data_IF_157917385670
#
_entry.id   IF_157917385670
#
_cell.length_a   1.000
_cell.length_b   1.000
_cell.length_c   1.000
_cell.angle_alpha   90.00
_cell.angle_beta   90.00
_cell.angle_gamma   90.00
#
_symmetry.space_group_name_H-M   'P 1'
#
loop_
_entity.id
_entity.type
_entity.pdbx_description
1 polymer ?
#
# COMPACT_ATOMS: atom_id res chain seq x y z
N UNK A 1 8.58 -3.42 21.83
CA UNK A 1 9.47 -4.13 20.36
C UNK A 1 9.01 -3.30 19.19
N UNK A 2 7.95 -2.41 18.92
CA UNK A 2 7.74 -1.25 17.81
C UNK A 2 9.08 -0.28 18.34
N UNK A 3 9.23 0.16 19.00
CA UNK A 3 10.25 1.15 19.26
C UNK A 3 11.53 1.05 19.13
N UNK A 4 11.45 -0.50 19.58
CA UNK A 4 13.05 -1.12 19.45
C UNK A 4 13.41 -1.20 17.93
N UNK A 5 12.47 -1.96 17.21
CA UNK A 5 12.94 -2.60 15.78
C UNK A 5 12.86 -0.84 14.67
N UNK A 6 12.34 0.12 15.27
CA UNK A 6 12.51 1.89 14.56
C UNK A 6 13.68 2.04 14.91
N UNK A 7 14.28 1.76 15.91
CA UNK A 7 15.51 2.84 16.27
C UNK A 7 17.09 1.69 15.98
N UNK A 8 16.40 0.43 15.44
CA UNK A 8 17.43 -1.29 14.99
C UNK A 8 18.12 -1.67 15.38
N UNK A 9 17.22 -1.71 17.02
CA UNK A 9 18.14 -2.53 18.13
C UNK A 9 17.41 -3.57 18.45
N UNK A 10 18.35 -4.76 18.51
CA UNK A 10 18.16 -6.39 18.59
C UNK A 10 17.34 -6.09 19.87
N UNK A 11 15.93 -6.67 19.37
CA UNK A 11 15.07 -7.29 21.19
C UNK A 11 15.01 -8.61 21.14
N UNK A 12 15.22 -9.41 22.16
CA UNK A 12 15.13 -10.32 22.79
C UNK A 12 14.24 -10.34 24.11
N UNK A 13 13.14 -11.52 23.45
CA UNK A 13 12.38 -11.99 24.77
C UNK A 13 11.40 -13.08 24.50
N UNK A 14 11.22 -13.64 25.99
CA UNK A 14 10.59 -14.81 26.48
C UNK A 14 9.20 -14.81 25.43
N UNK A 15 8.74 -15.52 24.68
CA UNK A 15 7.73 -15.92 23.96
C UNK A 15 6.41 -16.71 24.64
N UNK A 16 5.37 -15.93 24.93
CA UNK A 16 4.42 -16.08 25.50
C UNK A 16 3.23 -16.92 24.36
N UNK A 17 2.57 -17.87 24.68
CA UNK A 17 2.05 -18.81 23.69
C UNK A 17 1.07 -18.16 22.45
N UNK A 18 0.69 -16.65 23.29
CA UNK A 18 0.02 -15.74 22.12
C UNK A 18 0.92 -14.80 21.20
N UNK A 19 2.75 -15.17 21.17
CA UNK A 19 3.33 -13.96 20.93
C UNK A 19 4.00 -15.12 19.12
N UNK A 20 3.20 -16.07 19.62
CA UNK A 20 4.17 -17.14 18.07
C UNK A 20 3.33 -16.38 16.52
N UNK A 21 2.72 -15.55 16.76
CA UNK A 21 2.60 -14.82 15.49
C UNK A 21 3.62 -13.74 15.36
N UNK A 22 4.64 -13.19 15.79
CA UNK A 22 5.75 -12.28 15.06
C UNK A 22 6.12 -12.92 14.00
N UNK A 23 5.57 -12.85 12.95
CA UNK A 23 6.52 -12.93 11.75
C UNK A 23 7.75 -12.70 11.44
N UNK A 24 8.80 -13.22 11.14
CA UNK A 24 10.29 -12.64 11.26
C UNK A 24 11.21 -12.77 12.42
N UNK A 25 10.60 -13.54 13.54
CA UNK A 25 11.54 -13.60 14.43
C UNK A 25 12.33 -15.10 14.07
N UNK A 26 13.41 -14.99 14.41
CA UNK A 26 14.18 -15.77 14.81
C UNK A 26 14.31 -16.66 16.37
N UNK A 27 14.18 -17.98 16.26
CA UNK A 27 14.73 -18.85 17.50
C UNK A 27 16.01 -19.03 17.87
N UNK A 28 16.34 -18.46 18.77
CA UNK A 28 17.95 -18.50 18.81
C UNK A 28 17.74 -19.45 20.30
N UNK A 29 18.00 -20.28 20.88
CA UNK A 29 18.36 -21.21 21.99
C UNK A 29 19.42 -20.78 22.92
N UNK A 30 19.26 -20.38 23.79
CA UNK A 30 20.42 -19.82 24.62
C UNK A 30 19.71 -20.41 26.17
N UNK A 31 20.77 -21.23 26.59
CA UNK A 31 20.47 -22.36 28.25
C UNK A 31 19.22 -22.83 27.87
N UNK A 32 18.76 -23.34 27.32
CA UNK A 32 17.68 -24.28 27.52
C UNK A 32 16.02 -23.41 27.57
N UNK A 33 16.32 -21.78 27.50
CA UNK A 33 15.03 -21.42 27.19
C UNK A 33 15.08 -20.66 25.69
N UNK A 34 13.70 -21.18 25.26
CA UNK A 34 13.42 -20.42 23.97
C UNK A 34 13.43 -18.89 23.39
N UNK A 35 14.75 -18.06 22.93
CA UNK A 35 14.66 -16.88 23.25
C UNK A 35 14.07 -16.61 21.71
N UNK A 36 13.62 -15.34 21.47
CA UNK A 36 12.99 -14.93 19.84
C UNK A 36 13.50 -13.98 19.69
N UNK A 37 14.42 -13.74 18.93
CA UNK A 37 15.47 -12.36 18.54
C UNK A 37 14.49 -12.11 17.39
N UNK A 38 13.91 -10.48 17.57
CA UNK A 38 13.18 -9.88 16.07
C UNK A 38 14.22 -8.94 15.65
N UNK A 39 14.71 -8.42 14.48
CA UNK A 39 15.63 -7.39 14.23
C UNK A 39 14.70 -7.08 13.09
N UNK A 40 14.65 -5.53 12.38
CA UNK A 40 14.13 -4.92 11.07
C UNK A 40 15.45 -6.01 10.16
N UNK A 41 14.49 -6.81 9.08
CA UNK A 41 14.65 -7.55 8.04
C UNK A 41 15.10 -6.42 7.10
N UNK A 42 16.76 -6.03 7.43
CA UNK A 42 17.64 -5.55 6.39
C UNK A 42 17.75 -6.19 5.32
N UNK A 43 17.34 -5.68 3.69
CA UNK A 43 17.68 -6.64 2.33
C UNK A 43 18.77 -6.07 2.16
N UNK A 44 19.54 -7.32 1.72
CA UNK A 44 20.96 -7.13 1.02
C UNK A 44 20.81 -5.86 -0.03
N UNK A 45 21.86 -5.02 -0.22
CA UNK A 45 21.69 -3.70 -1.49
C UNK A 45 21.79 -4.93 -2.73
N UNK A 46 21.89 -6.09 -2.92
CA UNK A 46 21.94 -6.74 -4.04
C UNK A 46 20.29 -6.84 -4.35
N UNK A 47 19.69 -7.88 -3.50
CA UNK A 47 18.45 -7.92 -3.69
C UNK A 47 17.56 -6.65 -3.69
N UNK A 48 17.75 -5.48 -2.76
CA UNK A 48 17.51 -4.21 -2.78
C UNK A 48 16.97 -3.76 -4.41
N UNK A 49 18.07 -3.82 -5.13
CA UNK A 49 18.78 -3.63 -6.69
C UNK A 49 17.78 -4.84 -7.81
N UNK A 50 17.44 -6.32 -7.55
CA UNK A 50 16.79 -6.59 -8.22
C UNK A 50 15.40 -6.37 -8.03
N UNK A 51 15.31 -6.01 -6.96
CA UNK A 51 13.71 -6.25 -6.35
C UNK A 51 13.23 -4.45 -7.21
N UNK A 52 14.39 -4.11 -7.42
CA UNK A 52 13.67 -1.97 -7.64
C UNK A 52 13.76 -2.23 -9.42
N UNK A 53 14.77 -3.24 -10.20
CA UNK A 53 14.55 -3.33 -11.22
C UNK A 53 12.89 -4.25 -11.33
N UNK A 54 12.91 -5.72 -11.07
CA UNK A 54 11.78 -6.23 -11.68
C UNK A 54 10.26 -4.91 -11.04
N UNK A 55 10.14 -4.12 -9.97
CA UNK A 55 9.15 -3.37 -9.61
C UNK A 55 8.98 -2.27 -10.92
N UNK A 56 10.00 -1.89 -11.80
CA UNK A 56 10.35 -0.94 -12.63
C UNK A 56 9.47 -1.66 -14.03
N UNK A 57 10.31 -2.84 -14.23
CA UNK A 57 10.12 -3.10 -15.65
C UNK A 57 8.81 -4.16 -15.40
N UNK A 58 8.30 -4.60 -14.55
CA UNK A 58 6.86 -4.77 -14.29
C UNK A 58 5.79 -4.30 -14.41
N UNK A 59 6.06 -2.79 -13.77
CA UNK A 59 4.97 -1.86 -13.91
C UNK A 59 4.75 -0.38 -15.02
N UNK A 60 6.37 -1.22 -15.81
CA UNK A 60 6.24 -0.06 -16.85
C UNK A 60 5.66 -1.01 -18.41
N UNK A 61 6.02 -2.48 -18.34
CA UNK A 61 4.96 -3.31 -18.96
C UNK A 61 3.44 -2.88 -18.83
N UNK A 62 2.86 -3.29 -17.60
CA UNK A 62 1.77 -3.12 -16.85
C UNK A 62 1.15 -2.00 -17.37
N UNK A 63 1.76 -0.65 -17.43
CA UNK A 63 1.23 0.61 -18.06
C UNK A 63 0.76 0.19 -19.18
N UNK A 64 1.88 0.10 -20.01
CA UNK A 64 1.94 -0.09 -21.72
C UNK A 64 0.25 -1.22 -22.01
N UNK A 65 1.08 -2.07 -21.57
CA UNK A 65 -0.65 -3.11 -21.87
C UNK A 65 -1.74 -2.73 -21.20
N UNK A 66 -1.92 -2.25 -20.33
CA UNK A 66 -3.16 -1.88 -19.58
C UNK A 66 -3.91 -0.35 -19.76
N UNK A 67 -2.47 0.75 -21.18
CA UNK A 67 -3.12 2.01 -20.74
C UNK A 67 -4.47 2.12 -22.04
N UNK A 68 -4.62 1.20 -23.00
CA UNK A 68 -6.29 1.41 -23.53
C UNK A 68 -7.25 1.41 -22.13
N UNK A 69 -7.17 0.62 -21.18
CA UNK A 69 -8.73 0.01 -20.10
C UNK A 69 -8.12 1.10 -19.60
N UNK A 70 -7.26 1.53 -19.31
CA UNK A 70 -6.82 2.96 -18.15
C UNK A 70 -7.41 4.55 -18.97
N UNK A 71 -7.28 4.36 -20.29
CA UNK A 71 -7.97 5.49 -20.61
C UNK A 71 -9.89 5.53 -21.48
N UNK A 72 -9.96 4.16 -21.07
CA UNK A 72 -11.27 4.20 -21.75
C UNK A 72 -11.56 3.51 -20.21
N UNK A 73 -11.49 4.02 -18.87
CA UNK A 73 -11.87 4.15 -17.84
C UNK A 73 -11.69 5.67 -17.31
N UNK A 74 -10.98 6.24 -17.82
CA UNK A 74 -11.02 8.08 -17.75
C UNK A 74 -11.85 8.49 -18.12
N UNK A 75 -12.32 8.06 -19.63
CA UNK A 75 -13.10 8.41 -20.27
C UNK A 75 -14.64 8.43 -19.82
N UNK A 76 -14.78 7.22 -19.24
CA UNK A 76 -15.51 6.75 -18.74
C UNK A 76 -16.13 7.13 -17.08
N UNK A 77 -15.45 7.62 -16.22
CA UNK A 77 -15.43 8.82 -14.76
C UNK A 77 -15.54 10.14 -15.66
N UNK A 78 -14.59 10.72 -16.46
CA UNK A 78 -15.16 11.67 -16.72
C UNK A 78 -16.46 11.86 -17.27
N UNK A 79 -16.62 11.56 -17.92
CA UNK A 79 -18.54 11.32 -19.49
C UNK A 79 -19.07 11.34 -17.96
N UNK A 80 -19.46 10.56 -16.93
CA UNK A 80 -20.27 10.14 -16.00
C UNK A 80 -20.72 11.71 -15.38
N UNK A 81 -19.92 12.58 -14.54
CA UNK A 81 -20.14 12.98 -13.45
C UNK A 81 -19.10 14.53 -13.91
N UNK A 82 -18.12 14.60 -14.75
CA UNK A 82 -17.14 15.37 -15.65
C UNK A 82 -16.14 15.92 -14.86
N UNK A 83 -16.16 15.47 -13.08
CA UNK A 83 -14.98 15.76 -12.32
C UNK A 83 -13.53 15.42 -13.06
N UNK A 84 -12.59 15.15 -11.84
CA UNK A 84 -11.21 14.98 -11.89
C UNK A 84 -11.49 13.29 -11.83
N UNK A 85 -10.51 12.93 -13.00
CA UNK A 85 -10.72 11.28 -12.82
C UNK A 85 -9.99 10.25 -11.80
N UNK A 86 -8.73 11.10 -11.27
CA UNK A 86 -7.70 10.79 -10.54
C UNK A 86 -8.13 11.41 -9.02
N UNK A 87 -8.14 10.45 -8.28
CA UNK A 87 -8.36 10.98 -6.64
C UNK A 87 -6.40 10.75 -6.02
N UNK A 88 -6.59 11.36 -5.71
CA UNK A 88 -5.00 11.34 -4.83
C UNK A 88 -4.92 11.31 -3.14
N UNK A 89 -4.46 10.45 -2.46
CA UNK A 89 -4.63 10.47 -0.89
C UNK A 89 -3.03 9.80 -0.78
N UNK A 90 -3.19 10.84 0.55
CA UNK A 90 -1.98 10.76 1.34
C UNK A 90 -1.47 9.36 2.29
N UNK A 91 -0.46 8.99 1.77
CA UNK A 91 -0.09 7.61 2.47
C UNK A 91 1.22 7.67 2.95
N UNK A 92 1.29 6.94 3.96
CA UNK A 92 2.93 6.57 4.30
C UNK A 92 3.72 5.53 3.84
N UNK A 93 4.90 6.00 3.17
CA UNK A 93 5.99 4.82 2.83
C UNK A 93 6.30 4.11 3.95
N UNK A 94 7.25 3.15 3.77
CA UNK A 94 7.50 1.67 5.23
C UNK A 94 8.84 2.47 6.01
N UNK A 95 8.97 4.06 5.62
CA UNK A 95 9.82 5.15 6.15
C UNK A 95 9.29 6.06 6.94
N UNK A 96 8.13 6.34 6.65
CA UNK A 96 7.42 7.33 7.54
C UNK A 96 7.17 8.56 6.31
N UNK A 97 8.00 8.46 5.40
CA UNK A 97 7.66 9.64 4.32
C UNK A 97 6.27 9.28 3.94
N UNK A 98 5.46 10.79 3.48
CA UNK A 98 4.66 11.00 2.96
C UNK A 98 4.82 10.82 1.61
N UNK A 99 3.64 10.48 0.56
CA UNK A 99 3.55 10.43 -0.15
C UNK A 99 1.88 10.21 -1.12
N UNK A 100 1.88 10.82 -2.14
CA UNK A 100 0.44 10.69 -2.67
C UNK A 100 -0.13 9.87 -3.36
N UNK A 101 -0.85 8.59 -3.03
CA UNK A 101 -0.98 7.17 -3.79
C UNK A 101 -2.05 7.66 -4.41
N UNK A 102 -2.45 7.15 -5.87
CA UNK A 102 -2.90 7.74 -7.05
C UNK A 102 -3.74 6.43 -7.05
N UNK A 103 -5.44 6.90 -7.71
CA UNK A 103 -6.46 5.69 -7.86
C UNK A 103 -6.89 6.57 -8.73
N UNK A 104 -8.02 5.32 -9.61
CA UNK A 104 -9.31 6.09 -10.42
C UNK A 104 -10.00 7.04 -9.41
N UNK A 105 -10.96 7.73 -9.59
CA UNK A 105 -12.02 8.44 -8.76
C UNK A 105 -13.55 7.38 -8.63
N UNK A 106 -13.81 6.60 -7.36
CA UNK A 106 -14.91 5.55 -7.51
C UNK A 106 -16.09 6.39 -7.22
N UNK A 107 -15.56 7.53 -5.93
CA UNK A 107 -16.73 8.53 -5.78
C UNK A 107 -17.19 9.40 -5.93
N UNK A 108 -18.12 10.11 -5.81
CA UNK A 108 -18.48 11.53 -5.93
C UNK A 108 -17.98 12.82 -5.15
N UNK A 109 -17.77 13.47 -6.37
CA UNK A 109 -16.64 14.90 -6.00
C UNK A 109 -16.89 15.18 -4.75
N UNK A 110 -18.13 15.07 -3.87
CA UNK A 110 -18.33 15.77 -2.17
C UNK A 110 -18.28 14.61 -1.66
N UNK A 111 -17.79 13.76 -1.58
CA UNK A 111 -17.96 12.13 -1.10
C UNK A 111 -17.11 12.46 0.63
N UNK A 112 -15.91 13.43 0.20
CA UNK A 112 -15.33 13.82 1.51
C UNK A 112 -15.30 15.09 2.15
N UNK A 113 -16.42 16.06 1.60
CA UNK A 113 -16.84 17.36 2.21
C UNK A 113 -16.69 17.92 3.45
N UNK A 114 -16.56 16.94 4.16
CA UNK A 114 -17.13 17.08 5.62
C UNK A 114 -15.69 16.77 6.35
N UNK A 115 -14.33 16.62 5.54
CA UNK A 115 -13.17 16.42 6.28
C UNK A 115 -12.92 14.90 6.90
N UNK A 116 -13.91 14.18 7.13
CA UNK A 116 -13.66 13.57 7.77
C UNK A 116 -13.39 11.91 6.92
N UNK A 117 -12.07 11.24 7.20
CA UNK A 117 -12.07 9.97 6.70
C UNK A 117 -12.64 8.99 7.14
N UNK A 118 -13.82 8.54 6.28
CA UNK A 118 -14.57 7.59 6.63
C UNK A 118 -13.87 6.25 5.85
N UNK A 119 -14.08 5.03 6.13
CA UNK A 119 -14.04 3.56 6.20
C UNK A 119 -15.43 3.23 4.57
N UNK A 120 -14.97 3.44 3.42
CA UNK A 120 -15.93 2.84 2.35
C UNK A 120 -16.76 0.97 3.26
N UNK A 121 -18.17 1.33 2.82
CA UNK A 121 -19.10 -0.07 3.31
C UNK A 121 -19.30 -0.35 1.96
N UNK A 122 -19.58 -1.66 1.94
CA UNK A 122 -20.40 -2.00 0.62
C UNK A 122 -21.62 -1.49 -0.07
N UNK A 123 -22.06 -0.84 0.95
CA UNK A 123 -23.43 -0.14 0.54
C UNK A 123 -23.19 1.21 0.67
N UNK A 124 -22.09 1.74 0.79
CA UNK A 124 -21.66 3.17 0.79
C UNK A 124 -22.59 4.21 -0.32
N UNK A 125 -23.44 4.86 -0.24
CA UNK A 125 -24.22 5.69 -1.61
C UNK A 125 -22.99 6.46 -1.75
N UNK A 126 -21.95 7.17 -1.34
CA UNK A 126 -20.72 7.74 -2.23
C UNK A 126 -20.26 7.32 -3.32
N UNK A 127 -20.35 6.15 -3.42
CA UNK A 127 -19.80 4.81 -4.51
C UNK A 127 -20.91 5.36 -6.23
N UNK A 128 -20.04 5.75 -6.89
CA UNK A 128 -20.96 6.28 -8.04
C UNK A 128 -21.30 4.89 -8.77
N UNK A 129 -21.79 4.53 -9.71
CA UNK A 129 -22.17 3.16 -10.34
C UNK A 129 -20.86 2.63 -11.29
N UNK A 130 -20.12 3.37 -11.92
CA UNK A 130 -19.44 3.63 -12.46
C UNK A 130 -17.90 2.76 -11.45
N UNK A 131 -17.92 3.63 -10.08
CA UNK A 131 -17.06 3.42 -9.34
C UNK A 131 -17.15 1.87 -8.52
N UNK A 132 -18.32 1.53 -8.74
CA UNK A 132 -18.88 0.19 -7.96
C UNK A 132 -18.07 -0.46 -8.79
N UNK A 133 -17.93 -0.60 -10.22
CA UNK A 133 -17.70 -1.94 -11.27
C UNK A 133 -16.18 -1.64 -11.21
N UNK A 134 -15.53 -0.53 -10.94
CA UNK A 134 -14.17 -0.36 -11.34
C UNK A 134 -13.81 -0.82 -10.17
N UNK A 135 -14.24 -0.47 -8.93
CA UNK A 135 -13.61 -1.32 -7.61
C UNK A 135 -13.92 -2.70 -7.20
N UNK A 136 -14.91 -3.38 -7.83
CA UNK A 136 -14.96 -4.81 -8.13
C UNK A 136 -13.70 -5.42 -9.00
N UNK A 137 -13.63 -5.05 -9.86
CA UNK A 137 -12.27 -5.57 -10.27
C UNK A 137 -11.03 -4.82 -10.15
N UNK A 138 -10.51 -4.28 -9.11
CA UNK A 138 -9.62 -3.88 -8.78
C UNK A 138 -9.00 -2.31 -9.73
N UNK A 139 -9.72 -2.15 -10.44
CA UNK A 139 -9.07 -1.33 -11.24
C UNK A 139 -8.81 0.47 -11.04
N UNK A 140 -9.65 0.48 -10.04
CA UNK A 140 -9.38 2.16 -9.36
C UNK A 140 -7.73 2.22 -8.99
N UNK A 141 -7.33 0.94 -8.60
CA UNK A 141 -5.90 0.65 -7.90
C UNK A 141 -4.77 0.78 -9.63
N UNK A 142 -5.09 0.99 -10.59
CA UNK A 142 -4.60 0.88 -11.55
C UNK A 142 -3.36 2.24 -11.54
N UNK A 143 -3.45 2.79 -10.87
CA UNK A 143 -3.24 4.02 -11.63
C UNK A 143 -1.43 4.32 -10.45
N UNK A 144 -1.44 3.29 -9.35
CA UNK A 144 -0.14 3.03 -8.41
C UNK A 144 0.49 2.72 -9.42
N UNK A 145 0.28 2.12 -10.38
CA UNK A 145 1.62 1.40 -11.03
C UNK A 145 2.54 2.95 -11.35
N UNK A 146 2.25 3.86 -11.50
CA UNK A 146 3.15 5.16 -11.45
C UNK A 146 3.59 5.48 -10.44
N UNK A 147 3.03 5.38 -9.02
CA UNK A 147 3.74 5.56 -7.75
C UNK A 147 4.65 4.46 -7.66
N UNK A 148 5.01 3.26 -8.04
CA UNK A 148 5.42 2.19 -8.41
C UNK A 148 6.51 2.57 -9.08
N UNK A 149 6.45 2.99 -10.08
CA UNK A 149 7.89 3.40 -11.05
C UNK A 149 8.62 4.56 -10.65
N UNK A 150 8.04 5.21 -9.70
CA UNK A 150 8.49 7.02 -9.23
C UNK A 150 9.71 5.93 -7.80
N UNK A 151 9.10 5.17 -7.07
CA UNK A 151 9.54 4.60 -5.84
C UNK A 151 8.86 4.69 -4.87
N UNK A 152 7.59 5.58 -4.75
CA UNK A 152 6.71 5.65 -3.61
C UNK A 152 6.84 4.34 -3.26
N UNK A 153 6.20 3.22 -3.97
CA UNK A 153 5.81 2.26 -3.09
C UNK A 153 6.49 0.72 -4.40
N UNK A 154 5.84 -0.65 -3.71
CA UNK A 154 6.25 -1.65 -4.61
C UNK A 154 5.16 -2.62 -4.87
N UNK A 155 5.77 -3.44 -5.98
CA UNK A 155 4.10 -4.39 -5.75
C UNK A 155 4.04 -5.01 -4.62
N UNK A 156 5.31 -5.19 -4.03
CA UNK A 156 5.20 -6.34 -2.88
C UNK A 156 5.97 -6.29 -1.93
N UNK A 157 5.07 -5.23 -0.90
CA UNK A 157 5.61 -4.43 -0.04
C UNK A 157 4.29 -4.70 1.45
N UNK A 158 4.55 -3.77 2.10
CA UNK A 158 3.60 -3.61 3.47
C UNK A 158 2.64 -2.65 2.89
N UNK A 159 1.20 -3.06 3.19
CA UNK A 159 0.46 -2.30 2.52
C UNK A 159 0.58 -0.34 3.54
N UNK A 160 0.92 0.77 2.66
CA UNK A 160 1.00 1.81 3.03
C UNK A 160 -0.20 2.49 3.84
N UNK A 161 -0.18 2.80 5.00
CA UNK A 161 -1.14 3.08 6.00
C UNK A 161 -1.38 4.86 5.40
N UNK A 162 -2.57 5.14 6.42
CA UNK A 162 -2.97 6.65 6.11
C UNK A 162 -1.95 7.02 7.55
N UNK A 163 -1.36 8.03 7.28
CA UNK A 163 -0.90 9.16 8.89
C UNK A 163 -1.68 9.36 10.21
N UNK A 164 -3.09 9.28 9.53
CA UNK A 164 -3.97 9.52 10.67
C UNK A 164 -4.48 8.10 11.80
N UNK A 165 -4.20 7.03 11.16
CA UNK A 165 -4.18 5.37 11.48
C UNK A 165 -2.66 5.08 11.98
N UNK A 166 -1.62 5.96 11.61
CA UNK A 166 -0.31 4.71 11.89
C UNK A 166 0.42 5.62 12.93
#
# INVERSE_FOLDING_TARGET
>A
VKACIDQNVACYFIPHIGDVIIAGAKHVQSFSIPIMETRRAVLSPEYAFIKRAMDIVCSALALVVLSPFMLATAIVIKAYDHGPVLYKQVRLTKDGKRYAILKFRSMRVDAEKDGVARLASDHDDRITPVGRIIRAIRFDELPQLINILKGDMSIVGPRPERPEIA
#
